data_IF_330963682815
#
_entry.id   IF_330963682815
#
_cell.length_a   1.000
_cell.length_b   1.000
_cell.length_c   1.000
_cell.angle_alpha   90.00
_cell.angle_beta   90.00
_cell.angle_gamma   90.00
#
_symmetry.space_group_name_H-M   'P 1'
#
loop_
_entity.id
_entity.type
_entity.pdbx_description
1 polymer ?
#
# COMPACT_ATOMS: atom_id res chain seq x y z
N UNK A 1 14.31 2.70 3.18
CA UNK A 1 13.90 3.18 1.76
C UNK A 1 12.76 4.33 2.59
N UNK A 2 12.20 5.42 2.25
CA UNK A 2 11.69 6.24 2.06
C UNK A 2 10.26 6.47 1.33
N UNK A 3 9.06 6.36 2.40
CA UNK A 3 8.04 7.03 1.75
C UNK A 3 7.55 8.14 1.43
N UNK A 4 8.29 9.38 0.70
CA UNK A 4 7.89 10.85 0.55
C UNK A 4 6.39 10.75 -0.05
N UNK A 5 6.14 12.31 0.01
CA UNK A 5 4.85 12.21 -0.71
C UNK A 5 5.06 12.30 -2.01
N UNK A 6 3.56 11.39 -2.28
CA UNK A 6 3.03 11.30 -3.46
C UNK A 6 4.49 10.41 -4.40
N UNK A 7 4.88 9.61 -3.43
CA UNK A 7 6.12 8.73 -4.22
C UNK A 7 5.19 7.25 -4.17
N UNK A 8 5.55 6.32 -5.47
CA UNK A 8 5.41 5.21 -5.33
C UNK A 8 5.91 4.08 -5.21
N UNK A 9 6.15 3.55 -4.55
CA UNK A 9 6.54 2.41 -4.26
C UNK A 9 6.30 0.72 -4.86
N UNK A 10 7.06 0.18 -6.04
CA UNK A 10 6.71 -1.04 -6.36
C UNK A 10 7.36 -2.05 -5.67
N UNK A 11 6.40 -2.98 -4.90
CA UNK A 11 6.87 -3.84 -4.07
C UNK A 11 7.43 -5.28 -4.98
N UNK A 12 7.23 -4.84 -6.05
CA UNK A 12 7.53 -6.56 -6.78
C UNK A 12 7.32 -7.69 -6.78
N UNK A 13 5.81 -7.64 -6.65
CA UNK A 13 5.38 -8.52 -6.33
C UNK A 13 3.79 -8.83 -6.88
N UNK A 14 3.20 -9.32 -7.73
CA UNK A 14 2.01 -9.40 -8.32
C UNK A 14 0.75 -10.20 -7.34
N UNK A 15 1.17 -10.76 -6.57
CA UNK A 15 0.10 -11.90 -5.69
C UNK A 15 0.98 -11.97 -4.25
N UNK A 16 -0.05 -11.86 -3.62
CA UNK A 16 0.39 -12.58 -1.92
C UNK A 16 -0.14 -11.68 -0.96
N UNK A 17 -0.12 -12.57 0.39
CA UNK A 17 -0.39 -11.95 1.84
C UNK A 17 0.86 -11.37 2.25
N UNK A 18 0.46 -9.79 2.39
CA UNK A 18 1.68 -8.85 2.57
C UNK A 18 0.93 -8.17 3.67
N UNK A 19 1.90 -7.73 4.73
CA UNK A 19 1.85 -6.75 5.77
C UNK A 19 3.17 -5.54 5.35
N UNK A 20 2.21 -4.31 5.42
CA UNK A 20 2.80 -3.00 5.18
C UNK A 20 2.74 -2.37 6.50
N UNK A 21 3.64 -1.75 6.78
CA UNK A 21 3.90 -1.12 7.87
C UNK A 21 4.68 0.33 7.81
N UNK A 22 4.14 1.35 8.07
CA UNK A 22 5.11 2.76 8.08
C UNK A 22 5.75 2.93 9.25
N UNK A 23 6.95 2.90 9.67
CA UNK A 23 7.50 2.69 11.11
C UNK A 23 7.25 4.10 11.84
N UNK A 24 7.73 5.09 11.19
CA UNK A 24 6.92 6.78 11.86
C UNK A 24 5.71 7.08 12.66
N UNK A 25 5.22 6.28 11.77
CA UNK A 25 3.14 6.40 12.49
C UNK A 25 2.95 4.84 13.47
N UNK A 26 3.59 3.70 12.92
CA UNK A 26 2.88 2.83 13.58
C UNK A 26 2.11 1.91 12.94
N UNK A 27 1.30 2.86 11.72
CA UNK A 27 0.64 2.75 10.40
C UNK A 27 0.39 1.39 10.26
N UNK A 28 0.06 0.07 10.08
CA UNK A 28 0.01 -0.41 9.08
C UNK A 28 -1.39 -1.26 9.16
N UNK A 29 -1.43 -1.99 8.48
CA UNK A 29 -2.51 -3.15 7.40
C UNK A 29 -1.60 -4.39 7.01
N UNK A 30 -2.63 -5.60 6.84
CA UNK A 30 -2.58 -6.43 5.89
C UNK A 30 -3.46 -6.92 4.95
N UNK A 31 -3.07 -6.97 4.00
CA UNK A 31 -3.17 -6.94 2.59
C UNK A 31 -3.17 -8.12 1.34
N UNK A 32 -4.51 -9.20 0.93
CA UNK A 32 -4.18 -9.77 -0.41
C UNK A 32 -4.36 -9.74 -1.95
N UNK A 33 -3.87 -10.39 -2.74
CA UNK A 33 -3.89 -9.87 -4.37
C UNK A 33 -3.58 -11.13 -4.84
N UNK A 34 -3.99 -11.27 -5.44
CA UNK A 34 -3.81 -12.49 -6.61
C UNK A 34 -3.21 -12.02 -8.00
N UNK A 35 -2.14 -13.10 -8.48
CA UNK A 35 -1.88 -12.94 -9.89
C UNK A 35 -3.25 -12.72 -11.34
N UNK A 36 -3.00 -11.97 -11.79
CA UNK A 36 -4.33 -11.84 -12.86
C UNK A 36 -5.68 -11.10 -12.06
N UNK A 37 -5.08 -10.63 -11.40
CA UNK A 37 -6.94 -9.73 -10.55
C UNK A 37 -5.98 -8.34 -10.31
N UNK A 38 -6.58 -7.01 -10.34
CA UNK A 38 -6.45 -5.87 -9.62
C UNK A 38 -7.14 -5.55 -8.38
N UNK A 39 -7.65 -6.22 -8.23
CA UNK A 39 -8.39 -6.54 -7.01
C UNK A 39 -7.55 -6.43 -5.95
N UNK A 40 -7.33 -5.33 -4.75
CA UNK A 40 -6.99 -5.52 -3.47
C UNK A 40 -7.55 -5.58 -2.41
N UNK A 41 -7.46 -6.46 -1.48
CA UNK A 41 -8.48 -7.01 -0.54
C UNK A 41 -7.84 -6.94 0.67
N UNK A 42 -7.94 -5.43 1.09
CA UNK A 42 -7.44 -5.05 2.49
C UNK A 42 -8.55 -5.85 3.83
N UNK A 43 -7.52 -6.38 3.86
CA UNK A 43 -7.96 -8.09 4.98
C UNK A 43 -8.02 -7.06 6.64
N UNK A 44 -7.09 -6.05 6.98
CA UNK A 44 -7.02 -5.39 8.43
C UNK A 44 -6.68 -4.42 8.29
N UNK A 45 -6.35 -2.84 9.14
CA UNK A 45 -5.39 -1.63 9.63
C UNK A 45 -5.66 -1.57 11.15
N UNK A 46 -4.48 -1.09 11.09
CA UNK A 46 -4.82 -0.52 12.57
C UNK A 46 -5.23 0.51 13.03
N UNK A 47 -4.92 1.57 12.16
CA UNK A 47 -6.01 2.43 11.68
C UNK A 47 -6.89 2.70 11.04
N UNK A 48 -7.91 3.32 11.30
CA UNK A 48 -9.00 3.34 10.06
C UNK A 48 -9.25 4.30 9.31
N UNK A 49 -9.41 3.94 7.96
CA UNK A 49 -9.56 4.58 7.03
C UNK A 49 -8.18 5.03 6.35
N UNK A 50 -7.10 4.51 7.04
CA UNK A 50 -5.77 5.31 6.67
C UNK A 50 -4.88 4.66 5.69
N UNK A 51 -5.62 3.36 4.93
CA UNK A 51 -5.23 2.50 3.61
C UNK A 51 -6.22 2.49 2.69
N UNK A 52 -6.07 2.98 1.64
CA UNK A 52 -6.99 2.37 0.88
C UNK A 52 -6.63 1.85 -0.46
N UNK A 53 -7.67 1.53 -1.32
CA UNK A 53 -7.86 0.36 -2.28
C UNK A 53 -7.99 1.32 -3.77
N UNK A 54 -7.71 2.33 -3.83
CA UNK A 54 -7.99 3.10 -4.97
C UNK A 54 -7.09 4.57 -4.87
N UNK A 55 -6.29 4.55 -5.81
CA UNK A 55 -5.45 5.93 -6.01
C UNK A 55 -5.97 6.91 -6.63
N UNK A 56 -7.14 7.19 -7.35
CA UNK A 56 -7.49 8.16 -7.62
C UNK A 56 -8.72 8.71 -6.65
N UNK A 57 -8.81 8.36 -5.51
CA UNK A 57 -8.84 9.07 -4.30
C UNK A 57 -7.87 10.22 -3.87
N UNK A 58 -8.78 11.32 -4.02
CA UNK A 58 -7.62 12.74 -3.55
C UNK A 58 -7.90 12.59 -1.72
N UNK A 59 -8.30 11.60 -0.91
CA UNK A 59 -7.96 11.28 0.31
C UNK A 59 -6.25 11.39 0.34
N UNK A 60 -6.14 12.30 1.51
CA UNK A 60 -4.69 11.93 2.42
C UNK A 60 -4.40 10.59 2.85
N UNK A 61 -4.82 9.73 1.97
CA UNK A 61 -4.23 8.54 2.66
C UNK A 61 -3.69 7.82 1.70
N UNK A 62 -2.42 6.31 1.98
CA UNK A 62 -1.79 5.38 1.37
C UNK A 62 -2.82 4.31 0.64
N UNK A 63 -2.21 4.84 -0.86
CA UNK A 63 -2.82 3.83 -1.99
C UNK A 63 -2.29 2.73 -1.79
N UNK A 64 -3.34 1.40 -1.99
CA UNK A 64 -2.42 0.10 -2.26
C UNK A 64 -3.18 -0.64 -4.01
N UNK A 65 -2.65 -0.64 -4.75
CA UNK A 65 -3.07 -0.64 -5.88
C UNK A 65 -2.67 -1.17 -7.26
N UNK A 66 -3.22 -2.59 -7.83
CA UNK A 66 -2.18 -2.25 -9.68
C UNK A 66 -2.71 -1.71 -10.82
N UNK A 67 -1.76 -1.27 -11.66
CA UNK A 67 -2.07 -0.53 -12.66
C UNK A 67 -2.85 -1.27 -13.65
N UNK A 68 -2.69 -2.56 -13.71
CA UNK A 68 -3.09 -3.35 -14.46
C UNK A 68 -3.44 -4.99 -13.95
N UNK A 69 -4.18 -5.74 -14.35
CA UNK A 69 -4.39 -6.83 -13.54
C UNK A 69 -2.98 -8.20 -13.45
N UNK A 70 -1.88 -7.64 -14.46
CA UNK A 70 -1.03 -8.98 -13.92
C UNK A 70 0.35 -7.98 -13.64
N UNK A 71 -0.28 -6.67 -13.16
CA UNK A 71 1.06 -5.82 -12.98
C UNK A 71 1.57 -5.72 -11.90
N UNK A 72 2.41 -5.36 -10.69
CA UNK A 72 2.69 -5.35 -9.82
C UNK A 72 1.84 -4.48 -9.01
N UNK A 73 1.81 -4.92 -7.65
CA UNK A 73 1.30 -4.14 -6.27
C UNK A 73 1.89 -3.07 -5.83
N UNK A 74 1.32 -2.07 -6.08
CA UNK A 74 2.13 -0.70 -6.13
C UNK A 74 1.80 0.23 -4.80
N UNK A 75 2.37 0.73 -3.81
CA UNK A 75 1.70 1.99 -2.84
C UNK A 75 1.95 3.02 -3.10
N UNK A 76 0.99 4.29 -3.31
CA UNK A 76 0.98 5.66 -3.31
C UNK A 76 0.60 5.97 -1.88
N UNK A 77 1.83 7.32 -1.61
CA UNK A 77 1.75 8.00 -0.35
C UNK A 77 1.20 9.05 -0.89
N UNK A 78 -0.16 9.42 -0.85
CA UNK A 78 -1.36 10.13 -1.64
C UNK A 78 -1.41 11.16 -0.33
N UNK A 79 -0.46 11.26 0.44
CA UNK A 79 -0.53 12.44 1.66
C UNK A 79 0.38 13.51 1.20
N UNK A 80 0.37 14.65 2.13
CA UNK A 80 1.38 15.73 2.03
C UNK A 80 2.42 14.96 3.10
N UNK A 81 3.04 14.44 3.63
CA UNK A 81 3.79 13.94 4.22
C UNK A 81 4.81 13.56 3.97
N UNK A 82 5.62 13.31 3.98
CA UNK A 82 7.11 12.61 3.92
C UNK A 82 7.22 11.59 5.12
N UNK A 83 6.69 10.69 4.92
CA UNK A 83 7.12 9.19 6.00
C UNK A 83 8.42 8.53 6.04
N UNK A 84 9.18 8.92 7.12
CA UNK A 84 10.49 8.06 7.03
C UNK A 84 10.65 6.57 6.47
N UNK A 85 10.79 5.38 6.88
CA UNK A 85 10.84 4.02 6.65
C UNK A 85 9.70 3.54 6.71
N UNK A 86 9.69 2.30 6.00
CA UNK A 86 8.86 1.67 5.77
C UNK A 86 9.13 0.17 5.86
N UNK A 87 8.06 -1.20 5.99
CA UNK A 87 8.72 -2.30 6.04
C UNK A 87 7.41 -3.27 5.45
N UNK A 88 7.92 -4.16 4.38
CA UNK A 88 7.02 -5.06 3.83
C UNK A 88 7.48 -6.47 4.56
N UNK A 89 6.43 -7.31 5.08
CA UNK A 89 6.26 -8.94 5.49
C UNK A 89 5.42 -9.46 4.51
N UNK A 90 6.09 -10.67 3.64
CA UNK A 90 5.34 -11.52 2.94
C UNK A 90 4.93 -12.83 3.86
N UNK A 91 3.52 -13.18 4.34
CA UNK A 91 3.33 -13.81 5.18
C UNK A 91 3.02 -15.39 4.00
#
# INVERSE_FOLDING_TARGET
>A
MNLGANEIIDTGANTGLIRFKINATSASCVFFCNSGSSNIMLITQNVDNYFITNKSSNSEKIAIYKESDNGNILIKNLTAINYGTFVFYYI
#
